data_IF_626738147003
#
_entry.id   IF_626738147003
#
_cell.length_a   1.000
_cell.length_b   1.000
_cell.length_c   1.000
_cell.angle_alpha   90.00
_cell.angle_beta   90.00
_cell.angle_gamma   90.00
#
_symmetry.space_group_name_H-M   'P 1'
#
loop_
_entity.id
_entity.type
_entity.pdbx_description
1 polymer ?
#
# COMPACT_ATOMS: atom_id res chain seq x y z
N UNK A 1 28.95 33.33 61.87
CA UNK A 1 27.47 32.63 61.96
C UNK A 1 26.36 33.16 61.52
N UNK A 2 25.26 33.07 60.72
CA UNK A 2 24.11 34.02 60.01
C UNK A 2 24.41 34.91 59.10
N UNK A 3 24.09 35.23 57.97
CA UNK A 3 23.11 34.50 57.14
C UNK A 3 23.18 33.87 55.65
N UNK A 4 23.15 32.76 55.36
CA UNK A 4 22.17 32.04 54.62
C UNK A 4 21.29 32.89 53.62
N UNK A 5 21.82 32.71 52.47
CA UNK A 5 20.49 32.48 51.36
C UNK A 5 19.34 33.53 51.35
N UNK A 6 19.62 34.96 50.31
CA UNK A 6 18.76 35.53 50.27
C UNK A 6 18.44 35.13 49.05
N UNK A 7 17.13 34.45 48.88
CA UNK A 7 16.77 33.61 47.87
C UNK A 7 16.60 34.07 46.38
N UNK A 8 17.12 33.12 45.72
CA UNK A 8 17.33 33.45 44.14
C UNK A 8 15.74 33.11 43.51
N UNK A 9 14.85 34.34 43.69
CA UNK A 9 13.47 34.40 43.85
C UNK A 9 12.96 33.63 42.17
N UNK A 10 12.61 32.65 42.22
CA UNK A 10 12.41 31.81 41.57
C UNK A 10 11.41 32.46 40.33
N UNK A 11 11.51 33.24 39.70
CA UNK A 11 10.62 33.89 38.64
C UNK A 11 10.68 32.97 37.63
N UNK A 12 9.56 32.15 37.59
CA UNK A 12 8.62 31.23 37.08
C UNK A 12 8.18 32.26 35.72
N UNK A 13 8.91 32.16 34.61
CA UNK A 13 9.04 32.64 33.52
C UNK A 13 7.67 33.09 33.01
N UNK A 14 6.92 34.27 32.81
CA UNK A 14 5.43 34.78 32.58
C UNK A 14 5.31 33.72 31.49
N UNK A 15 6.23 33.77 30.39
CA UNK A 15 6.02 32.49 29.10
C UNK A 15 5.60 31.21 29.51
N UNK A 16 6.21 30.76 30.86
CA UNK A 16 5.83 29.55 31.15
C UNK A 16 4.22 29.26 31.31
N UNK A 17 4.24 30.18 32.05
CA UNK A 17 2.49 30.36 32.82
C UNK A 17 1.60 30.84 31.62
N UNK A 18 1.95 31.60 30.80
CA UNK A 18 1.49 32.14 29.61
C UNK A 18 1.05 30.79 28.62
N UNK A 19 1.96 29.87 28.20
CA UNK A 19 2.10 28.53 27.67
C UNK A 19 1.73 28.02 28.27
N UNK A 20 1.38 27.24 29.47
CA UNK A 20 0.48 26.21 30.35
C UNK A 20 -1.28 26.79 29.93
N UNK A 21 -1.25 28.00 30.21
CA UNK A 21 -3.11 28.76 30.26
C UNK A 21 -3.37 28.65 28.64
N UNK A 22 -2.24 28.85 27.73
CA UNK A 22 -2.62 28.82 26.13
C UNK A 22 -2.99 27.19 25.87
N UNK A 23 -2.51 26.08 26.36
CA UNK A 23 -2.37 24.55 26.19
C UNK A 23 -3.60 24.18 26.87
N UNK A 24 -3.80 24.73 28.01
CA UNK A 24 -4.91 24.31 29.35
C UNK A 24 -6.79 25.00 28.00
N UNK A 25 -6.15 26.14 27.51
CA UNK A 25 -7.86 27.02 26.75
C UNK A 25 -8.14 26.20 25.76
N UNK A 26 -6.92 25.94 24.84
CA UNK A 26 -7.19 24.66 24.01
C UNK A 26 -7.23 23.41 23.83
N UNK A 27 -7.12 22.77 24.65
CA UNK A 27 -7.83 21.08 25.27
C UNK A 27 -8.90 22.04 25.95
N UNK A 28 -9.33 22.92 26.68
CA UNK A 28 -10.81 23.49 26.95
C UNK A 28 -11.70 23.40 25.94
N UNK A 29 -11.22 24.15 24.86
CA UNK A 29 -11.62 23.94 23.55
C UNK A 29 -12.06 23.17 22.98
N UNK A 30 -11.29 21.82 22.89
CA UNK A 30 -11.31 20.84 22.31
C UNK A 30 -12.43 20.24 22.98
N UNK A 31 -12.47 19.83 24.38
CA UNK A 31 -13.47 19.03 24.93
C UNK A 31 -14.76 20.02 24.75
N UNK A 32 -14.83 20.95 24.57
CA UNK A 32 -15.63 21.57 24.75
C UNK A 32 -16.93 21.36 23.06
N UNK A 33 -15.72 21.22 22.23
CA UNK A 33 -16.40 21.15 21.16
C UNK A 33 -16.49 19.55 20.88
N UNK A 34 -15.66 18.22 21.70
CA UNK A 34 -16.62 17.05 21.66
C UNK A 34 -17.43 16.69 21.27
N UNK A 35 -18.46 17.32 22.34
CA UNK A 35 -20.12 16.26 21.89
C UNK A 35 -20.52 17.01 21.15
N UNK A 36 -20.00 18.31 20.33
CA UNK A 36 -20.42 18.53 18.94
C UNK A 36 -20.18 17.30 17.87
N UNK A 37 -18.64 17.19 17.62
CA UNK A 37 -17.99 16.61 17.14
C UNK A 37 -18.82 14.87 16.76
N UNK A 38 -18.72 14.12 18.54
CA UNK A 38 -19.52 13.03 18.28
C UNK A 38 -20.91 13.04 17.69
N UNK A 39 -21.45 13.99 17.04
CA UNK A 39 -22.91 14.23 16.90
C UNK A 39 -22.79 13.56 15.52
N UNK A 40 -21.95 14.42 14.69
CA UNK A 40 -21.72 14.36 13.22
C UNK A 40 -21.13 12.71 12.79
N UNK A 41 -19.78 12.93 13.55
CA UNK A 41 -18.98 11.73 12.80
C UNK A 41 -19.33 10.44 13.18
N UNK A 42 -19.95 9.82 13.83
CA UNK A 42 -20.60 8.65 13.60
C UNK A 42 -21.21 7.58 12.13
N UNK A 43 -21.72 8.92 11.33
CA UNK A 43 -21.97 8.56 10.34
C UNK A 43 -20.91 9.02 9.34
N UNK A 44 -19.62 9.31 9.26
CA UNK A 44 -18.80 10.13 8.44
C UNK A 44 -17.74 9.22 8.27
N UNK A 45 -17.37 8.42 9.66
CA UNK A 45 -16.30 7.18 9.85
C UNK A 45 -16.84 6.04 8.78
N UNK A 46 -18.16 5.47 9.69
CA UNK A 46 -18.83 4.69 9.04
C UNK A 46 -18.87 4.53 7.39
N UNK A 47 -19.32 5.92 6.71
CA UNK A 47 -19.32 6.21 5.14
C UNK A 47 -18.36 5.83 4.27
N UNK A 48 -16.98 6.83 5.12
CA UNK A 48 -15.32 6.70 4.72
C UNK A 48 -15.09 5.21 4.51
N UNK A 49 -15.17 4.37 5.36
CA UNK A 49 -14.82 2.88 5.25
C UNK A 49 -15.62 1.74 4.79
N UNK A 50 -16.87 2.15 4.34
CA UNK A 50 -17.67 1.50 3.54
C UNK A 50 -17.02 2.00 1.86
N UNK A 51 -16.91 3.20 1.27
CA UNK A 51 -16.57 3.66 0.40
C UNK A 51 -15.29 3.47 0.02
N UNK A 52 -14.24 3.34 0.79
CA UNK A 52 -12.46 2.82 0.91
C UNK A 52 -13.15 1.05 0.46
N UNK A 53 -13.36 0.74 0.99
CA UNK A 53 -13.60 -1.08 1.38
C UNK A 53 -14.34 -1.24 0.16
N UNK A 54 -15.35 -0.42 -0.43
CA UNK A 54 -15.58 -0.71 -1.91
C UNK A 54 -14.55 -0.76 -2.82
N UNK A 55 -13.83 0.71 -3.19
CA UNK A 55 -13.06 1.07 -4.01
C UNK A 55 -11.95 0.07 -4.00
N UNK A 56 -11.55 -0.56 -2.57
CA UNK A 56 -10.22 -1.80 -2.71
C UNK A 56 -11.04 -3.11 -3.44
N UNK A 57 -11.81 -3.30 -3.41
CA UNK A 57 -12.55 -4.82 -3.55
C UNK A 57 -12.73 -4.40 -4.77
N UNK A 58 -13.34 -3.17 -6.02
CA UNK A 58 -13.51 -3.29 -7.29
C UNK A 58 -11.70 -2.84 -7.61
N UNK A 59 -11.12 -2.47 -7.10
CA UNK A 59 -9.88 -2.44 -7.37
C UNK A 59 -9.04 -3.67 -7.98
N UNK A 60 -9.12 -4.72 -6.50
CA UNK A 60 -8.61 -5.76 -6.65
C UNK A 60 -9.59 -7.29 -7.80
N UNK A 61 -11.00 -6.72 -8.07
CA UNK A 61 -11.68 -7.92 -9.31
C UNK A 61 -11.20 -7.20 -10.29
N UNK A 62 -10.78 -5.76 -10.57
CA UNK A 62 -10.32 -5.80 -11.88
C UNK A 62 -8.42 -5.92 -12.16
N UNK A 63 -8.19 -6.16 -11.01
CA UNK A 63 -6.32 -6.39 -11.40
C UNK A 63 -6.50 -7.92 -11.46
N UNK A 64 -7.19 -8.99 -10.39
CA UNK A 64 -7.55 -10.11 -10.57
C UNK A 64 -8.00 -10.48 -12.19
N UNK A 65 -8.96 -9.50 -12.90
CA UNK A 65 -9.70 -10.00 -14.13
C UNK A 65 -8.80 -9.76 -15.40
N UNK A 66 -7.76 -8.66 -15.01
CA UNK A 66 -6.30 -8.10 -16.01
C UNK A 66 -5.52 -10.00 -15.59
N UNK A 67 -4.92 -10.21 -14.72
CA UNK A 67 -4.20 -11.49 -14.32
C UNK A 67 -4.77 -12.93 -15.59
N UNK A 68 -6.01 -12.76 -15.16
CA UNK A 68 -7.10 -13.84 -15.72
C UNK A 68 -6.92 -14.08 -17.15
N UNK A 69 -7.35 -12.84 -17.49
CA UNK A 69 -7.68 -12.19 -18.97
C UNK A 69 -6.27 -12.74 -19.27
N UNK A 70 -4.85 -11.96 -19.50
CA UNK A 70 -3.98 -11.86 -19.85
C UNK A 70 -3.32 -13.29 -19.71
N UNK A 71 -3.39 -13.80 -19.13
CA UNK A 71 -3.27 -15.55 -18.87
C UNK A 71 -4.27 -16.25 -20.09
N UNK A 72 -5.11 -16.07 -19.80
CA UNK A 72 -5.79 -17.00 -21.10
C UNK A 72 -5.68 -16.19 -22.50
N UNK A 73 -5.24 -15.14 -22.63
CA UNK A 73 -4.52 -14.82 -23.58
C UNK A 73 -3.06 -14.99 -24.48
N UNK A 74 -2.53 -15.44 -23.52
CA UNK A 74 -1.18 -15.96 -23.36
C UNK A 74 -1.14 -17.33 -23.82
N UNK A 75 -2.46 -17.85 -23.07
CA UNK A 75 -2.05 -19.25 -23.15
C UNK A 75 -2.51 -19.69 -24.91
N UNK A 76 -4.02 -19.03 -25.42
CA UNK A 76 -4.48 -19.20 -26.37
C UNK A 76 -3.57 -18.87 -27.78
N UNK A 77 -2.76 -17.92 -27.43
CA UNK A 77 -1.68 -17.75 -28.61
C UNK A 77 -0.63 -18.55 -28.41
N UNK A 78 -0.31 -19.17 -27.53
CA UNK A 78 0.81 -20.22 -26.87
C UNK A 78 0.35 -21.66 -27.93
N UNK A 79 -0.83 -21.95 -28.06
CA UNK A 79 -1.55 -23.26 -28.15
C UNK A 79 -1.37 -23.21 -29.99
N UNK A 80 -2.08 -21.98 -30.63
CA UNK A 80 -1.80 -21.66 -31.51
C UNK A 80 -0.29 -21.50 -32.53
N UNK A 81 0.49 -20.87 -31.64
CA UNK A 81 1.87 -21.17 -32.36
C UNK A 81 2.49 -22.37 -32.28
N UNK A 82 2.04 -23.38 -31.04
CA UNK A 82 2.68 -23.95 -31.41
C UNK A 82 1.93 -25.59 -32.30
N UNK A 83 0.64 -25.35 -32.71
CA UNK A 83 -0.04 -26.24 -33.61
C UNK A 83 0.19 -25.46 -34.93
N UNK A 84 1.11 -24.49 -35.10
CA UNK A 84 1.05 -23.52 -36.65
C UNK A 84 2.87 -24.14 -37.07
N UNK A 85 3.54 -24.06 -35.90
CA UNK A 85 4.78 -24.24 -36.17
C UNK A 85 5.20 -24.66 -34.91
N UNK A 86 5.96 -25.51 -34.56
CA UNK A 86 6.88 -26.19 -33.43
C UNK A 86 8.49 -25.20 -33.12
N UNK A 87 8.92 -24.61 -34.40
CA UNK A 87 10.15 -23.96 -33.89
C UNK A 87 10.19 -22.39 -33.60
N UNK A 88 8.61 -21.91 -33.80
CA UNK A 88 9.06 -20.39 -33.70
C UNK A 88 9.11 -19.55 -32.19
N UNK A 89 9.86 -18.82 -32.02
CA UNK A 89 9.68 -18.34 -30.68
C UNK A 89 8.29 -17.55 -30.08
N UNK A 90 7.55 -18.23 -29.30
CA UNK A 90 6.46 -17.89 -29.15
C UNK A 90 6.25 -16.51 -28.16
N UNK A 91 5.65 -14.91 -29.13
CA UNK A 91 5.65 -13.87 -28.40
C UNK A 91 5.11 -13.76 -27.34
N UNK A 92 3.72 -15.08 -26.76
CA UNK A 92 2.91 -14.93 -25.62
C UNK A 92 3.67 -14.99 -24.57
N UNK A 93 5.02 -15.41 -24.25
CA UNK A 93 5.66 -14.38 -22.88
C UNK A 93 6.01 -13.28 -22.13
N UNK A 94 6.27 -12.46 -23.57
CA UNK A 94 5.90 -10.67 -23.93
C UNK A 94 4.80 -10.08 -23.62
N UNK A 95 3.90 -10.75 -24.08
CA UNK A 95 2.56 -10.27 -23.91
C UNK A 95 2.37 -10.83 -22.47
N UNK A 96 2.01 -12.31 -21.65
CA UNK A 96 1.61 -12.45 -20.52
C UNK A 96 2.58 -11.51 -19.49
N UNK A 97 3.31 -10.83 -19.46
CA UNK A 97 4.57 -10.22 -18.63
C UNK A 97 3.83 -8.81 -18.31
N UNK A 98 3.79 -8.53 -19.42
CA UNK A 98 2.66 -7.04 -19.65
C UNK A 98 1.42 -6.75 -18.90
N UNK A 99 0.42 -7.74 -19.34
CA UNK A 99 -0.46 -8.00 -18.08
C UNK A 99 -0.41 -8.00 -16.68
N UNK A 100 0.67 -9.06 -16.35
CA UNK A 100 0.97 -9.28 -15.09
C UNK A 100 1.55 -8.08 -14.47
N UNK A 101 2.33 -7.13 -14.75
CA UNK A 101 2.82 -6.35 -14.22
C UNK A 101 1.35 -5.00 -14.26
N UNK A 102 0.78 -4.72 -15.06
CA UNK A 102 -0.43 -3.93 -15.02
C UNK A 102 -1.67 -4.28 -13.66
N UNK A 103 -1.90 -5.85 -13.39
CA UNK A 103 -2.13 -6.47 -12.70
C UNK A 103 -1.82 -5.87 -11.04
N UNK A 104 -0.66 -5.96 -11.22
CA UNK A 104 0.53 -5.44 -9.75
C UNK A 104 0.56 -4.07 -9.65
N UNK A 105 0.67 -3.21 -10.46
CA UNK A 105 0.15 -1.83 -10.45
C UNK A 105 -1.09 -1.48 -9.25
N UNK A 106 -2.25 -1.96 -10.08
CA UNK A 106 -3.70 -2.16 -9.40
C UNK A 106 -3.96 -2.82 -8.34
N UNK A 107 -3.31 -4.05 -8.15
CA UNK A 107 -2.99 -4.09 -6.94
C UNK A 107 -2.52 -3.46 -5.59
N UNK A 108 -1.13 -2.99 -5.76
CA UNK A 108 -0.17 -1.96 -4.85
C UNK A 108 -1.18 -0.56 -4.86
N UNK A 109 -1.92 -0.34 -5.79
CA UNK A 109 -3.20 0.68 -5.14
C UNK A 109 -4.03 0.47 -3.92
N UNK A 110 -4.64 -0.65 -4.56
CA UNK A 110 -5.59 -1.39 -3.77
C UNK A 110 -5.05 -1.09 -2.44
N UNK A 111 -3.75 -2.57 -1.75
CA UNK A 111 -3.63 -1.87 -0.64
C UNK A 111 -3.28 -0.74 -0.06
N UNK A 112 -2.26 0.29 -0.49
CA UNK A 112 -2.44 2.04 -0.23
C UNK A 112 -3.79 2.33 0.58
N UNK A 113 -4.88 2.08 -0.65
CA UNK A 113 -6.34 2.43 0.17
C UNK A 113 -6.61 1.40 1.20
N UNK A 114 -6.06 0.22 1.48
CA UNK A 114 -6.25 -0.85 2.56
C UNK A 114 -5.59 -0.74 3.61
N UNK A 115 -4.71 -0.19 3.75
CA UNK A 115 -3.73 0.39 4.87
C UNK A 115 -3.93 1.30 5.52
N UNK A 116 -5.13 2.53 4.90
CA UNK A 116 -6.10 3.39 5.32
C UNK A 116 -7.26 2.85 6.47
N UNK A 117 -7.80 1.88 6.00
CA UNK A 117 -8.24 1.21 6.44
C UNK A 117 -8.08 0.82 7.71
N UNK A 118 -7.13 -0.33 7.33
CA UNK A 118 -6.82 -1.66 8.40
C UNK A 118 -5.33 -1.51 8.88
N UNK A 119 -4.95 -0.99 10.26
CA UNK A 119 -3.81 -0.82 10.31
C UNK A 119 -2.92 -2.35 10.87
N UNK A 120 -4.04 -3.06 10.50
CA UNK A 120 -3.08 -4.65 10.65
C UNK A 120 -2.04 -4.70 10.46
N UNK A 121 -0.97 -4.99 10.59
CA UNK A 121 0.43 -5.97 9.59
C UNK A 121 0.13 -6.92 9.18
N UNK A 122 -0.52 -8.00 9.53
CA UNK A 122 -0.85 -9.41 8.93
C UNK A 122 -1.45 -9.54 7.30
N UNK A 123 -2.11 -9.13 7.38
CA UNK A 123 -2.84 -8.95 6.13
C UNK A 123 -2.14 -8.20 5.07
N UNK A 124 -1.21 -7.35 5.55
CA UNK A 124 -0.52 -6.51 4.60
C UNK A 124 0.42 -7.74 3.92
N UNK A 125 1.26 -8.03 5.11
CA UNK A 125 2.27 -9.12 4.89
C UNK A 125 1.96 -10.44 4.41
N UNK A 126 0.61 -10.96 4.16
CA UNK A 126 0.67 -11.99 3.26
C UNK A 126 0.88 -11.70 1.54
N UNK A 127 0.17 -10.30 1.81
CA UNK A 127 0.22 -9.90 0.43
C UNK A 127 1.30 -9.19 -0.63
N UNK A 128 2.44 -8.64 0.72
CA UNK A 128 3.56 -8.46 0.05
C UNK A 128 4.37 -9.72 -0.02
N UNK A 129 4.61 -10.51 0.63
CA UNK A 129 4.55 -11.97 0.24
C UNK A 129 4.50 -12.54 -1.22
N UNK A 130 3.15 -12.82 -1.47
CA UNK A 130 2.74 -13.14 -3.03
C UNK A 130 3.20 -12.29 -4.16
N UNK A 131 3.57 -10.59 -3.57
CA UNK A 131 4.27 -9.60 -4.57
C UNK A 131 5.64 -10.15 -4.90
N UNK A 132 6.36 -10.15 -3.69
CA UNK A 132 7.64 -10.72 -3.76
C UNK A 132 8.52 -11.74 -4.48
N UNK A 133 7.57 -12.74 -3.80
CA UNK A 133 7.46 -13.90 -4.54
C UNK A 133 7.38 -14.22 -6.35
N UNK A 134 6.26 -13.42 -7.20
CA UNK A 134 6.02 -13.15 -8.25
C UNK A 134 7.82 -12.01 -8.97
N UNK A 135 8.26 -11.51 -8.14
CA UNK A 135 9.42 -10.57 -8.27
C UNK A 135 10.17 -11.48 -8.31
N UNK A 136 10.23 -12.15 -7.49
CA UNK A 136 11.77 -13.06 -7.18
C UNK A 136 11.74 -14.50 -8.75
N UNK A 137 10.64 -14.85 -8.76
CA UNK A 137 10.32 -15.48 -9.75
C UNK A 137 10.19 -15.20 -11.33
N UNK A 138 10.22 -14.30 -11.72
CA UNK A 138 10.79 -13.40 -12.42
C UNK A 138 12.05 -13.10 -12.67
N UNK A 139 12.78 -12.73 -11.79
CA UNK A 139 14.12 -12.15 -11.81
C UNK A 139 14.72 -14.00 -12.36
N UNK A 140 14.15 -14.77 -11.13
CA UNK A 140 15.31 -15.92 -11.54
C UNK A 140 15.41 -16.27 -12.97
N UNK A 141 14.29 -16.19 -13.74
CA UNK A 141 13.81 -16.38 -15.11
C UNK A 141 14.63 -15.59 -15.85
N UNK A 142 14.86 -14.72 -15.61
CA UNK A 142 15.25 -13.43 -16.80
C UNK A 142 16.86 -13.97 -16.17
N UNK A 143 17.68 -13.94 -14.99
CA UNK A 143 18.72 -14.85 -14.55
C UNK A 143 18.83 -15.51 -15.49
N UNK A 144 18.45 -16.43 -15.75
CA UNK A 144 18.48 -17.79 -16.07
C UNK A 144 18.42 -17.86 -17.27
N UNK A 145 17.62 -17.19 -18.24
CA UNK A 145 17.65 -16.57 -19.51
C UNK A 145 19.04 -15.73 -19.94
N UNK A 146 19.43 -14.83 -18.83
CA UNK A 146 20.73 -14.49 -19.58
C UNK A 146 21.97 -15.40 -19.52
N UNK A 147 21.64 -16.05 -18.29
CA UNK A 147 23.19 -16.84 -18.31
C UNK A 147 23.23 -18.33 -19.61
N UNK A 148 21.85 -18.56 -19.52
CA UNK A 148 21.81 -19.45 -20.91
C UNK A 148 21.61 -19.10 -22.00
N UNK A 149 21.40 -17.92 -22.60
CA UNK A 149 20.81 -16.79 -23.53
C UNK A 149 22.43 -16.58 -24.36
N UNK A 150 23.28 -17.40 -23.62
CA UNK A 150 24.97 -17.43 -24.57
C UNK A 150 25.19 -18.87 -25.34
N UNK A 151 24.39 -19.82 -25.58
CA UNK A 151 24.44 -20.64 -26.01
C UNK A 151 23.83 -21.00 -27.80
N UNK A 152 22.82 -20.32 -28.00
CA UNK A 152 22.02 -20.60 -28.83
C UNK A 152 22.07 -19.12 -29.86
N UNK A 153 23.10 -18.79 -30.23
CA UNK A 153 23.45 -18.05 -31.48
C UNK A 153 24.36 -19.44 -32.81
N UNK A 154 23.58 -19.98 -33.42
CA UNK A 154 23.70 -20.75 -34.65
C UNK A 154 21.85 -21.06 -34.91
#
# INVERSE_FOLDING_TARGET
MTELDKGAKKSRSILTVALIFVVTLFVFIGTLLSPLYDQIVPNVEGTIDMILTLATNVIYLIGGGIIVFGALAAAVRFIQAKLKDTYQPSYARKFLSGYLTLSLEFFIGAEIIKTVLTRTLEEFAVLILVIISRGLFSLILYWERKWHGTAETE
#
